data_IF_347258171045
#
_entry.id   IF_347258171045
#
_cell.length_a   1.000
_cell.length_b   1.000
_cell.length_c   1.000
_cell.angle_alpha   90.00
_cell.angle_beta   90.00
_cell.angle_gamma   90.00
#
_symmetry.space_group_name_H-M   'P 1'
#
loop_
_entity.id
_entity.type
_entity.pdbx_description
1 polymer ?
#
# COMPACT_ATOMS: atom_id res chain seq x y z
N UNK A 1 -12.78 -8.94 6.52
CA UNK A 1 -11.95 -8.67 6.12
C UNK A 1 -12.36 -10.34 5.55
N UNK A 2 -12.41 -10.63 6.37
CA UNK A 2 -12.23 -12.14 5.82
C UNK A 2 -13.63 -12.29 4.67
N UNK A 3 -14.95 -12.08 4.98
CA UNK A 3 -15.90 -11.90 4.18
C UNK A 3 -15.47 -11.03 2.56
N UNK A 4 -14.40 -9.90 2.76
CA UNK A 4 -14.59 -9.64 1.45
C UNK A 4 -13.22 -10.04 0.71
N UNK A 5 -12.37 -10.69 1.34
CA UNK A 5 -11.66 -12.12 0.62
C UNK A 5 -12.53 -13.19 -0.01
N UNK A 6 -13.49 -13.76 0.61
CA UNK A 6 -14.57 -14.14 0.01
C UNK A 6 -15.34 -13.71 -0.95
N UNK A 7 -15.30 -12.62 -0.62
CA UNK A 7 -16.19 -12.03 -2.14
C UNK A 7 -15.08 -11.58 -3.25
N UNK A 8 -14.06 -11.15 -3.01
CA UNK A 8 -13.03 -11.44 -4.13
C UNK A 8 -12.69 -12.73 -5.18
N UNK A 9 -12.72 -14.03 -3.99
CA UNK A 9 -12.55 -14.94 -4.58
C UNK A 9 -13.37 -15.55 -5.21
N UNK A 10 -14.39 -15.93 -4.66
CA UNK A 10 -15.82 -15.59 -5.58
C UNK A 10 -15.86 -15.13 -7.28
N UNK A 11 -15.99 -14.09 -7.04
CA UNK A 11 -16.22 -12.99 -7.86
C UNK A 11 -15.13 -13.31 -9.33
N UNK A 12 -13.98 -13.67 -8.88
CA UNK A 12 -12.90 -13.46 -9.60
C UNK A 12 -12.82 -15.30 -10.10
N UNK A 13 -13.46 -16.13 -9.49
CA UNK A 13 -12.84 -17.56 -9.49
C UNK A 13 -11.65 -17.63 -8.46
N UNK A 14 -11.50 -17.08 -7.93
CA UNK A 14 -10.14 -17.42 -7.39
C UNK A 14 -8.60 -16.89 -7.57
N UNK A 15 -8.92 -15.65 -8.87
CA UNK A 15 -8.21 -15.65 -9.69
C UNK A 15 -7.30 -14.22 -8.95
N UNK A 16 -7.94 -13.55 -8.51
CA UNK A 16 -7.57 -12.44 -7.45
C UNK A 16 -7.37 -12.54 -6.10
N UNK A 17 -6.29 -12.07 -6.07
CA UNK A 17 -5.47 -11.56 -4.55
C UNK A 17 -6.64 -10.45 -3.50
N UNK A 18 -6.84 -10.18 -2.57
CA UNK A 18 -7.59 -9.47 -1.45
C UNK A 18 -6.74 -9.32 -0.30
N UNK A 19 -5.66 -7.99 -0.09
CA UNK A 19 -5.05 -7.81 1.12
C UNK A 19 -5.65 -6.24 1.70
N UNK A 20 -5.71 -6.33 3.00
CA UNK A 20 -6.30 -4.97 3.38
C UNK A 20 -5.20 -4.89 4.53
N UNK A 21 -5.09 -3.33 4.73
CA UNK A 21 -3.83 -2.87 5.58
C UNK A 21 -4.74 -1.57 6.50
N UNK A 22 -5.09 -2.02 7.70
CA UNK A 22 -5.82 -1.33 8.86
C UNK A 22 -4.65 0.07 8.91
N UNK A 23 -3.54 -0.04 9.22
CA UNK A 23 -2.53 1.15 9.41
C UNK A 23 -1.53 0.95 8.90
N UNK A 24 -0.34 1.79 8.81
CA UNK A 24 0.85 1.82 8.22
C UNK A 24 2.02 1.63 9.04
N UNK A 25 1.64 0.55 10.45
CA UNK A 25 2.44 0.42 11.34
C UNK A 25 3.36 -1.08 11.22
N UNK A 26 4.43 -1.29 11.81
CA UNK A 26 4.94 -2.47 11.52
C UNK A 26 4.46 -3.75 11.55
N UNK A 27 3.36 -4.18 12.33
CA UNK A 27 2.43 -5.20 12.77
C UNK A 27 1.72 -5.44 11.83
N UNK A 28 1.21 -3.99 10.79
CA UNK A 28 0.52 -4.18 9.45
C UNK A 28 1.11 -4.72 8.42
N UNK A 29 2.35 -3.79 8.61
CA UNK A 29 3.43 -4.31 7.53
C UNK A 29 3.72 -5.63 7.32
N UNK A 30 4.07 -6.62 8.24
CA UNK A 30 4.19 -7.85 8.79
C UNK A 30 2.89 -8.75 8.07
N UNK A 31 1.84 -8.34 8.75
CA UNK A 31 1.00 -9.42 7.68
C UNK A 31 0.88 -8.90 6.33
N UNK A 32 1.04 -7.67 6.44
CA UNK A 32 0.74 -7.51 4.68
C UNK A 32 2.00 -8.37 3.78
N UNK A 33 3.12 -8.82 4.68
CA UNK A 33 4.30 -9.12 3.46
C UNK A 33 4.00 -10.68 3.30
N UNK A 34 3.11 -11.60 5.27
CA UNK A 34 2.53 -12.52 5.54
C UNK A 34 1.06 -12.64 4.35
N UNK A 35 0.24 -12.20 3.57
CA UNK A 35 -0.84 -11.81 3.14
C UNK A 35 -0.02 -11.81 1.57
N UNK A 36 0.73 -11.08 1.02
CA UNK A 36 1.40 -11.33 -0.04
C UNK A 36 2.03 -12.53 -0.54
N UNK A 37 2.61 -13.12 0.43
CA UNK A 37 3.57 -14.12 0.49
C UNK A 37 2.71 -15.52 0.56
N UNK A 38 1.69 -15.26 0.91
CA UNK A 38 0.45 -16.58 1.25
C UNK A 38 -0.75 -16.27 0.13
N UNK A 39 -1.78 -15.47 0.43
CA UNK A 39 -3.10 -15.38 -0.21
C UNK A 39 -3.10 -14.73 -1.46
N UNK A 40 -2.00 -13.80 -1.67
CA UNK A 40 -2.08 -12.98 -3.25
C UNK A 40 -0.86 -13.93 -3.72
N UNK A 41 -0.12 -15.03 -3.56
CA UNK A 41 0.37 -16.05 -4.19
C UNK A 41 0.08 -16.34 -5.29
N UNK A 42 0.77 -16.35 -6.41
CA UNK A 42 0.28 -16.88 -7.63
C UNK A 42 -1.47 -16.49 -8.18
N UNK A 43 -1.67 -15.43 -7.72
CA UNK A 43 -2.94 -14.60 -8.07
C UNK A 43 -2.65 -14.36 -9.43
N UNK A 44 -3.14 -13.94 -9.95
CA UNK A 44 -3.46 -13.27 -11.84
C UNK A 44 -3.22 -11.39 -11.31
N UNK A 45 -3.91 -10.71 -10.43
CA UNK A 45 -4.16 -9.81 -9.64
C UNK A 45 -4.64 -9.56 -8.55
N UNK A 46 -4.31 -8.06 -7.58
CA UNK A 46 -4.47 -7.96 -6.84
C UNK A 46 -5.17 -6.90 -6.08
N UNK A 47 -6.02 -6.94 -5.49
CA UNK A 47 -6.90 -5.37 -4.62
C UNK A 47 -5.70 -5.51 -3.58
N UNK A 48 -5.37 -4.22 -3.52
CA UNK A 48 -4.88 -3.75 -1.84
C UNK A 48 -5.62 -2.43 -1.72
N UNK A 49 -6.16 -2.81 -0.31
CA UNK A 49 -7.48 -1.99 0.15
C UNK A 49 -6.54 -1.49 1.40
N UNK A 50 -6.67 -0.04 0.98
CA UNK A 50 -5.91 0.87 2.31
C UNK A 50 -6.78 1.62 2.88
N UNK A 51 -8.26 1.54 2.74
CA UNK A 51 -9.27 2.20 3.25
C UNK A 51 -9.60 2.10 4.36
N UNK A 52 -9.66 3.73 5.23
CA UNK A 52 -9.55 3.81 6.51
C UNK A 52 -8.36 3.19 7.49
N UNK A 53 -7.55 3.58 6.93
CA UNK A 53 -6.22 3.19 6.88
C UNK A 53 -5.19 4.95 7.68
N UNK A 54 -5.18 4.81 9.17
CA UNK A 54 -5.06 5.87 9.80
C UNK A 54 -3.72 6.58 9.59
N UNK A 55 -2.81 5.39 8.51
CA UNK A 55 -1.44 6.41 8.20
C UNK A 55 -0.39 5.46 9.25
N UNK A 56 0.78 5.87 9.31
CA UNK A 56 2.23 5.19 10.57
C UNK A 56 3.49 5.68 9.78
N UNK A 57 4.50 4.55 9.24
CA UNK A 57 5.77 4.94 8.47
C UNK A 57 6.00 3.69 7.98
N UNK A 58 5.66 2.91 7.13
CA UNK A 58 6.03 1.67 6.47
C UNK A 58 5.68 2.07 4.72
N UNK A 59 4.98 3.27 4.36
CA UNK A 59 4.81 3.08 2.60
C UNK A 59 5.98 3.10 2.06
N UNK A 60 7.35 3.33 2.25
CA UNK A 60 8.73 2.42 1.69
C UNK A 60 8.80 1.17 1.22
N UNK A 61 8.62 0.26 1.94
CA UNK A 61 8.59 -0.62 2.64
C UNK A 61 7.47 -1.14 1.85
N UNK A 62 6.19 -0.95 1.59
CA UNK A 62 4.74 -1.61 1.11
C UNK A 62 4.99 -1.41 -0.71
N UNK A 63 5.82 -0.07 -0.80
CA UNK A 63 6.30 0.50 -2.47
C UNK A 63 7.28 -0.49 -2.95
N UNK A 64 8.14 -0.69 -1.90
CA UNK A 64 9.80 -1.31 -2.39
C UNK A 64 8.92 -2.67 -2.51
N UNK A 65 8.35 -3.36 -2.09
CA UNK A 65 7.41 -5.05 -2.18
C UNK A 65 6.97 -4.99 -3.31
N UNK A 66 5.93 -3.77 -3.59
CA UNK A 66 4.71 -4.17 -4.79
C UNK A 66 5.74 -3.83 -6.14
N UNK A 67 6.53 -3.14 -6.12
CA UNK A 67 8.09 -2.91 -6.90
C UNK A 67 8.62 -3.77 -7.28
N UNK A 68 8.98 -4.79 -6.73
CA UNK A 68 9.65 -6.21 -6.88
C UNK A 68 9.56 -6.85 -8.38
N UNK A 69 10.45 -7.18 -9.49
CA UNK A 69 10.14 -7.33 -10.78
C UNK A 69 11.13 -8.75 -10.84
N UNK A 70 10.41 -9.88 -11.08
CA UNK A 70 11.46 -10.88 -11.04
C UNK A 70 12.73 -10.68 -12.27
N UNK A 71 13.92 -11.16 -11.49
CA UNK A 71 15.19 -10.64 -12.37
C UNK A 71 15.81 -12.09 -12.97
N UNK A 72 15.29 -13.38 -12.30
CA UNK A 72 16.10 -14.91 -12.47
C UNK A 72 14.55 -15.68 -12.32
N UNK A 73 15.75 -17.19 -12.79
CA UNK A 73 14.48 -17.97 -12.30
C UNK A 73 15.43 -19.34 -11.84
N UNK A 74 14.97 -20.04 -10.84
CA UNK A 74 15.53 -20.80 -10.30
C UNK A 74 15.05 -22.25 -10.81
N UNK A 75 15.47 -23.37 -10.98
CA UNK A 75 15.10 -24.91 -10.93
C UNK A 75 15.81 -25.94 -10.10
N UNK A 76 15.41 -27.05 -9.33
CA UNK A 76 15.74 -27.86 -9.27
C UNK A 76 15.80 -28.66 -9.95
N UNK A 77 16.70 -29.48 -9.75
CA UNK A 77 16.70 -30.58 -10.82
C UNK A 77 15.69 -31.81 -10.83
N UNK A 78 14.61 -31.54 -12.21
CA UNK A 78 13.39 -32.24 -12.22
C UNK A 78 12.34 -31.40 -11.39
N UNK A 79 12.73 -30.25 -10.90
CA UNK A 79 11.58 -29.26 -10.56
C UNK A 79 11.31 -28.29 -11.07
N UNK A 80 9.83 -27.52 -10.85
CA UNK A 80 9.37 -26.61 -11.30
C UNK A 80 10.32 -25.30 -11.10
N UNK A 81 10.34 -24.32 -12.17
CA UNK A 81 11.22 -22.74 -12.25
C UNK A 81 10.26 -22.72 -10.87
N UNK A 82 11.16 -21.40 -10.45
CA UNK A 82 10.61 -20.51 -9.81
C UNK A 82 11.20 -18.93 -9.79
N UNK A 83 10.27 -17.92 -9.80
CA UNK A 83 11.31 -16.27 -9.88
C UNK A 83 11.76 -16.40 -8.78
N UNK A 84 13.47 -15.37 -8.87
CA UNK A 84 13.41 -14.51 -8.20
C UNK A 84 13.46 -12.97 -8.20
N UNK A 85 12.84 -12.63 -7.20
CA UNK A 85 12.67 -12.89 -5.67
C UNK A 85 11.49 -13.78 -5.92
N UNK A 86 11.84 -14.84 -4.97
CA UNK A 86 10.45 -15.81 -4.32
C UNK A 86 9.06 -15.37 -4.50
N UNK A 87 9.18 -14.04 -3.91
CA UNK A 87 7.62 -13.09 -3.36
C UNK A 87 7.49 -11.97 -4.09
N UNK A 88 8.50 -11.68 -5.22
CA UNK A 88 7.53 -10.70 -6.04
C UNK A 88 6.64 -10.79 -6.62
N UNK A 89 5.54 -9.73 -6.40
CA UNK A 89 3.84 -9.70 -7.12
C UNK A 89 3.90 -10.41 -8.10
N UNK A 90 3.19 -10.92 -8.87
CA UNK A 90 2.61 -11.53 -9.87
C UNK A 90 2.63 -10.95 -11.13
N UNK A 91 2.66 -10.11 -11.11
CA UNK A 91 3.21 -8.86 -12.27
C UNK A 91 1.74 -8.58 -12.83
N UNK A 92 1.13 -9.39 -12.64
CA UNK A 92 -0.62 -8.46 -12.72
C UNK A 92 -0.87 -7.28 -12.61
N UNK A 93 -2.24 -6.90 -12.72
CA UNK A 93 -2.85 -5.29 -12.48
C UNK A 93 -2.77 -5.59 -10.57
N UNK A 94 -2.61 -4.29 -10.42
CA UNK A 94 -2.74 -4.40 -9.66
C UNK A 94 -3.96 -2.94 -8.93
N UNK A 95 -4.89 -3.15 -7.80
CA UNK A 95 -6.02 -2.19 -7.67
C UNK A 95 -5.81 -1.96 -6.10
N UNK A 96 -5.21 -0.35 -6.32
CA UNK A 96 -5.19 0.18 -4.94
C UNK A 96 -7.01 0.88 -4.63
N UNK A 97 -7.60 0.16 -3.17
CA UNK A 97 -8.90 0.64 -2.93
C UNK A 97 -8.47 1.58 -1.90
N UNK A 98 -8.75 3.43 -2.10
CA UNK A 98 -8.81 4.28 -0.81
C UNK A 98 -10.10 4.96 -0.56
N UNK A 99 -10.11 5.59 0.32
CA UNK A 99 -11.13 6.09 0.94
C UNK A 99 -10.82 7.44 2.01
N UNK A 100 -12.17 8.44 1.91
CA UNK A 100 -11.69 10.04 2.82
C UNK A 100 -11.12 9.39 4.29
N UNK A 101 -10.92 8.71 4.37
CA UNK A 101 -10.38 8.29 6.16
C UNK A 101 -8.99 7.52 5.68
N UNK A 102 -8.21 7.51 4.58
CA UNK A 102 -7.02 7.35 4.05
C UNK A 102 -6.06 8.41 4.17
N UNK A 103 -5.42 8.49 5.72
CA UNK A 103 -4.79 9.54 5.78
C UNK A 103 -3.33 9.43 6.01
N UNK A 104 -2.42 10.24 5.90
CA UNK A 104 -0.83 10.48 6.32
C UNK A 104 0.14 9.34 5.87
N UNK A 105 0.72 8.70 6.28
CA UNK A 105 1.04 7.60 5.07
C UNK A 105 0.29 6.27 4.37
N UNK A 106 -0.29 6.72 4.47
CA UNK A 106 -1.79 5.68 3.67
C UNK A 106 -2.09 6.73 1.95
N UNK A 107 -1.90 7.97 2.32
CA UNK A 107 -1.98 8.96 1.58
C UNK A 107 -0.43 8.62 0.51
N UNK A 108 0.56 8.85 1.10
CA UNK A 108 1.73 8.70 0.75
C UNK A 108 2.08 7.65 0.00
N UNK A 109 1.71 6.22 0.50
CA UNK A 109 1.56 5.25 -0.79
C UNK A 109 0.61 5.09 -1.86
N UNK A 110 -0.59 5.83 -1.34
CA UNK A 110 -1.38 6.29 -2.75
C UNK A 110 -0.67 7.04 -3.77
N UNK A 111 0.05 8.49 -3.48
CA UNK A 111 0.80 8.93 -4.13
C UNK A 111 1.42 8.50 -4.79
N UNK A 112 3.03 7.53 -4.19
CA UNK A 112 3.59 6.94 -4.94
C UNK A 112 3.29 6.08 -5.45
N UNK A 113 1.94 5.46 -5.55
CA UNK A 113 1.45 4.28 -5.94
C UNK A 113 1.49 5.41 -7.77
N UNK A 114 0.58 6.25 -7.70
CA UNK A 114 -0.07 7.22 -8.49
C UNK A 114 1.33 7.37 -9.61
N UNK A 115 2.17 7.71 -8.76
CA UNK A 115 3.35 8.72 -9.41
C UNK A 115 4.34 7.30 -10.50
N UNK A 116 4.81 5.96 -9.27
CA UNK A 116 5.35 5.19 -10.18
C UNK A 116 4.24 4.62 -11.03
N UNK A 117 3.21 5.07 -11.82
CA UNK A 117 1.87 4.00 -12.46
C UNK A 117 2.14 2.56 -12.38
N UNK A 118 1.84 2.19 -10.69
CA UNK A 118 2.15 0.51 -10.52
C UNK A 118 0.45 0.11 -10.54
N UNK A 119 -0.20 0.53 -10.92
CA UNK A 119 -1.87 0.53 -11.37
C UNK A 119 -2.89 1.06 -11.42
N UNK A 120 -4.05 0.65 -10.60
CA UNK A 120 -5.56 1.83 -10.76
C UNK A 120 -5.67 1.83 -9.46
N UNK A 121 -5.95 3.42 -9.20
CA UNK A 121 -6.01 3.55 -7.92
C UNK A 121 -7.72 3.78 -7.89
N UNK A 122 -8.75 3.28 -7.07
CA UNK A 122 -10.17 3.25 -6.98
C UNK A 122 -11.12 3.80 -5.38
N UNK A 123 -12.07 4.04 -5.28
CA UNK A 123 -12.36 4.74 -3.97
C UNK A 123 -13.06 6.65 -4.45
N UNK A 124 -12.59 6.77 -3.15
CA UNK A 124 -12.74 8.33 -3.04
C UNK A 124 -11.45 8.84 -2.94
N UNK A 125 -11.05 10.46 -2.81
CA UNK A 125 -10.65 11.09 -2.80
C UNK A 125 -9.91 11.20 -1.24
N UNK A 126 -8.54 10.42 -1.06
CA UNK A 126 -7.98 10.71 0.16
C UNK A 126 -8.02 11.69 1.30
N UNK A 127 -7.53 11.72 2.71
CA UNK A 127 -8.15 12.59 3.69
C UNK A 127 -7.84 14.02 3.65
N UNK A 128 -6.64 14.29 2.95
CA UNK A 128 -5.90 15.85 2.82
C UNK A 128 -5.23 15.79 4.08
N UNK A 129 -4.27 14.88 4.78
CA UNK A 129 -3.69 15.03 5.84
C UNK A 129 -2.34 14.44 5.29
N UNK A 130 -1.60 14.63 4.51
CA UNK A 130 -0.08 14.54 4.39
C UNK A 130 0.92 15.37 4.61
N UNK A 131 0.90 15.31 6.52
CA UNK A 131 2.35 15.92 6.84
C UNK A 131 3.23 15.42 7.76
N UNK A 132 4.12 16.05 7.98
CA UNK A 132 5.23 14.96 9.07
C UNK A 132 5.19 15.88 10.07
N UNK A 133 5.22 15.69 11.12
CA UNK A 133 5.10 15.78 12.80
C UNK A 133 6.52 15.51 13.48
N UNK A 134 6.90 16.70 14.22
CA UNK A 134 7.97 16.39 15.63
C UNK A 134 7.43 16.60 16.63
N UNK A 135 7.81 15.42 17.67
CA UNK A 135 7.42 15.83 18.96
C UNK A 135 8.49 16.75 19.59
N UNK A 136 7.51 17.75 20.05
CA UNK A 136 8.65 18.22 21.51
C UNK A 136 8.17 18.60 22.89
N UNK A 137 8.98 18.05 23.67
CA UNK A 137 9.17 18.27 24.96
C UNK A 137 8.56 19.09 25.50
N UNK A 138 7.67 19.87 25.95
CA UNK A 138 7.35 21.33 26.75
C UNK A 138 8.25 21.20 28.02
N UNK A 139 8.14 22.08 28.96
CA UNK A 139 8.93 22.85 30.31
C UNK A 139 7.93 21.79 31.89
N UNK A 140 6.91 21.98 31.25
CA UNK A 140 5.98 20.82 31.80
C UNK A 140 6.09 19.05 32.20
N UNK A 141 6.98 18.79 31.08
CA UNK A 141 7.37 17.33 30.89
C UNK A 141 5.87 16.85 30.08
N UNK A 142 5.07 17.61 29.63
CA UNK A 142 4.30 17.07 28.77
C UNK A 142 4.85 17.56 27.03
N UNK A 143 4.28 16.81 25.91
CA UNK A 143 4.66 16.42 24.84
C UNK A 143 3.63 17.21 24.13
N UNK A 144 4.30 18.15 22.67
CA UNK A 144 3.05 18.35 21.56
C UNK A 144 3.60 17.91 20.33
N UNK A 145 2.88 17.46 19.44
CA UNK A 145 3.48 17.08 18.00
C UNK A 145 3.22 18.89 17.19
N UNK A 146 4.25 19.60 16.52
CA UNK A 146 4.51 19.88 15.19
C UNK A 146 4.64 19.63 14.37
N UNK A 147 3.92 20.49 12.81
CA UNK A 147 4.05 19.91 11.37
C UNK A 147 5.49 20.15 11.47
N UNK A 148 6.59 19.62 10.69
CA UNK A 148 8.07 19.98 10.69
C UNK A 148 7.99 19.94 8.89
N UNK A 149 7.53 19.03 8.23
CA UNK A 149 7.79 19.00 6.65
C UNK A 149 6.38 19.06 5.72
N UNK A 150 6.38 19.73 4.74
CA UNK A 150 5.13 19.67 3.86
C UNK A 150 5.52 17.92 3.07
N UNK A 151 4.76 17.65 2.49
CA UNK A 151 4.58 16.48 1.56
C UNK A 151 4.51 17.27 -0.15
N UNK A 152 5.47 16.99 -0.84
CA UNK A 152 5.26 17.56 -2.39
C UNK A 152 5.52 16.40 -3.29
N UNK A 153 4.41 16.68 -4.68
CA UNK A 153 4.62 15.37 -5.77
C UNK A 153 5.87 15.85 -6.16
N UNK A 154 6.49 14.97 -7.68
CA UNK A 154 7.58 15.48 -8.24
C UNK A 154 6.87 16.87 -9.18
N UNK A 155 6.35 17.15 -9.54
CA UNK A 155 5.82 18.35 -9.98
C UNK A 155 5.66 19.85 -8.80
N UNK A 156 5.69 19.35 -7.64
CA UNK A 156 6.12 20.62 -6.75
C UNK A 156 4.58 20.36 -5.92
N UNK A 157 3.72 19.61 -6.39
CA UNK A 157 2.37 20.68 -5.96
C UNK A 157 1.85 19.71 -4.28
N UNK A 158 1.34 20.30 -3.58
CA UNK A 158 1.27 20.04 -2.32
C UNK A 158 0.22 19.11 -1.95
N UNK A 159 0.77 18.00 -1.70
CA UNK A 159 -0.43 16.85 -1.43
C UNK A 159 -1.35 17.01 -0.20
N UNK A 160 -1.37 18.25 0.73
CA UNK A 160 -1.51 18.30 2.21
C UNK A 160 -2.73 18.81 1.39
N UNK A 161 -3.02 19.47 0.85
CA UNK A 161 -3.96 20.77 -0.08
C UNK A 161 -4.92 19.88 -0.79
N UNK A 162 -4.34 18.73 -1.83
CA UNK A 162 -5.10 18.51 -2.47
C UNK A 162 -5.35 16.75 -2.55
N UNK A 163 -4.96 15.88 -1.12
CA UNK A 163 -5.14 14.65 -1.56
C UNK A 163 -4.36 13.80 -2.26
N UNK A 164 -4.81 12.44 -2.29
CA UNK A 164 -4.66 11.71 -3.66
C UNK A 164 -6.38 11.21 -4.37
N UNK A 165 -6.44 11.88 -5.32
CA UNK A 165 -7.01 11.52 -6.29
C UNK A 165 -7.41 10.40 -6.78
N UNK A 166 -8.64 9.53 -6.43
CA UNK A 166 -8.71 7.91 -7.60
C UNK A 166 -8.80 7.97 -9.02
N UNK A 167 -8.81 7.19 -9.64
CA UNK A 167 -8.75 7.02 -10.89
C UNK A 167 -10.22 6.85 -11.06
N UNK A 168 -10.78 6.32 -10.65
CA UNK A 168 -12.18 5.89 -10.34
C UNK A 168 -12.72 5.95 -9.30
N UNK A 169 -14.26 6.30 -9.24
CA UNK A 169 -14.66 6.69 -7.69
C UNK A 169 -15.99 5.83 -8.09
#
# INVERSE_FOLDING_TARGET
IAENRRIVDSLSGGRVGYVYMKDMGTPSLEKFLIDMTGIALGKEALILDIRNNRGGNVHDDVIKFLSQKPYLEWQARNGKRSPQPNFAPSGGPIILMVNEQSLSDAEMTAAAFKQLKMGTIVGTETYRWIIFTSGRMLVDGSSTRLPAWGCYDLERNDLEATGVQPYIS
#
